data_IF_018576985720
#
_entry.id   IF_018576985720
#
_cell.length_a   1.000
_cell.length_b   1.000
_cell.length_c   1.000
_cell.angle_alpha   90.00
_cell.angle_beta   90.00
_cell.angle_gamma   90.00
#
_symmetry.space_group_name_H-M   'P 1'
#
loop_
_entity.id
_entity.type
_entity.pdbx_description
1 polymer ?
#
# COMPACT_ATOMS: atom_id res chain seq x y z
N UNK A 1 -6.98 -2.80 28.94
CA UNK A 1 -7.68 -4.25 28.19
C UNK A 1 -7.27 -4.41 27.14
N UNK A 2 -6.30 -5.56 26.46
CA UNK A 2 -5.74 -5.65 25.46
C UNK A 2 -6.97 -6.03 24.65
N UNK A 3 -6.87 -5.35 23.50
CA UNK A 3 -8.00 -5.39 22.09
C UNK A 3 -7.47 -6.32 21.35
N UNK A 4 -7.95 -8.16 21.17
CA UNK A 4 -7.52 -9.38 20.23
C UNK A 4 -7.81 -8.62 18.88
N UNK A 5 -6.44 -8.69 18.02
CA UNK A 5 -6.38 -8.46 16.20
C UNK A 5 -6.14 -9.45 15.72
N UNK A 6 -6.30 -9.52 14.39
CA UNK A 6 -5.93 -10.27 13.29
C UNK A 6 -4.71 -9.21 12.35
N UNK A 7 -3.32 -10.55 12.30
CA UNK A 7 -2.02 -9.70 11.67
C UNK A 7 -1.69 -10.62 10.14
N UNK A 8 -1.85 -10.26 9.11
CA UNK A 8 -1.55 -10.95 8.29
C UNK A 8 0.01 -11.00 8.20
N UNK A 9 1.24 -11.31 8.21
CA UNK A 9 2.36 -11.62 8.38
C UNK A 9 3.44 -11.36 6.44
N UNK A 10 2.38 -11.93 5.53
CA UNK A 10 2.61 -11.75 4.13
C UNK A 10 2.53 -9.91 4.01
N UNK A 11 1.47 -10.16 4.10
CA UNK A 11 0.29 -8.44 3.38
C UNK A 11 0.75 -7.16 4.63
N UNK A 12 1.18 -7.72 5.51
CA UNK A 12 1.16 -6.58 7.39
C UNK A 12 -0.02 -6.13 7.53
N UNK A 13 -1.37 -6.65 7.08
CA UNK A 13 -2.35 -6.18 6.65
C UNK A 13 -2.84 -6.38 8.65
N UNK A 14 -3.40 -5.77 9.34
CA UNK A 14 -4.33 -5.72 10.83
C UNK A 14 -5.73 -5.21 10.33
N UNK A 15 -6.83 -6.20 11.09
CA UNK A 15 -7.50 -6.18 11.21
C UNK A 15 -8.71 -6.84 12.33
N UNK A 16 -9.36 -5.80 12.82
CA UNK A 16 -10.30 -6.30 14.09
C UNK A 16 -11.06 -7.84 13.94
N UNK A 17 -11.50 -8.06 12.56
CA UNK A 17 -12.30 -8.88 12.55
C UNK A 17 -11.48 -10.06 12.55
N UNK A 18 -12.36 -11.33 12.38
CA UNK A 18 -11.24 -12.47 12.38
C UNK A 18 -11.62 -12.59 10.99
N UNK A 19 -10.49 -12.60 9.75
CA UNK A 19 -10.63 -13.00 8.51
C UNK A 19 -10.80 -14.88 8.15
N UNK A 20 -11.77 -14.58 7.44
CA UNK A 20 -12.85 -15.88 6.93
C UNK A 20 -11.71 -16.58 6.37
N UNK A 21 -11.59 -17.87 7.24
CA UNK A 21 -10.79 -19.21 7.54
C UNK A 21 -11.04 -19.48 5.76
N UNK A 22 -11.24 -19.34 5.04
CA UNK A 22 -10.64 -19.32 3.56
C UNK A 22 -9.88 -19.92 2.82
N UNK A 23 -9.32 -21.52 3.41
CA UNK A 23 -8.54 -21.86 2.67
C UNK A 23 -9.33 -22.26 1.27
N UNK A 24 -8.86 -21.69 0.30
CA UNK A 24 -9.53 -21.94 -0.97
C UNK A 24 -9.05 -23.68 -0.83
N UNK A 25 -10.38 -24.13 -0.66
CA UNK A 25 -10.39 -25.41 -0.95
C UNK A 25 -9.41 -26.04 -2.23
N UNK A 26 -8.23 -26.18 -1.86
CA UNK A 26 -7.29 -26.65 -3.06
C UNK A 26 -7.07 -26.10 -4.24
N UNK A 27 -7.38 -24.46 -4.22
CA UNK A 27 -7.31 -23.76 -5.20
C UNK A 27 -6.10 -22.85 -4.66
N UNK A 28 -5.04 -23.18 -5.37
CA UNK A 28 -3.87 -22.70 -5.52
C UNK A 28 -3.71 -21.08 -5.45
N UNK A 29 -2.87 -19.95 -5.51
CA UNK A 29 -2.64 -18.61 -5.38
C UNK A 29 -2.97 -18.57 -6.85
N UNK A 30 -3.84 -17.17 -7.16
CA UNK A 30 -3.40 -16.75 -8.93
C UNK A 30 -2.79 -16.76 -9.09
N UNK A 31 -2.87 -17.04 -10.40
CA UNK A 31 -1.35 -16.71 -11.12
C UNK A 31 -1.25 -15.62 -11.80
N UNK A 32 -1.83 -14.60 -11.80
CA UNK A 32 -2.34 -13.49 -12.21
C UNK A 32 -3.31 -12.69 -11.42
N UNK A 33 -2.82 -10.73 -10.58
CA UNK A 33 -3.43 -10.43 -10.21
C UNK A 33 -3.53 -8.90 -10.67
N UNK A 34 -4.77 -8.18 -10.31
CA UNK A 34 -4.51 -6.83 -10.70
C UNK A 34 -4.33 -6.11 -9.36
N UNK A 35 -3.49 -5.19 -9.05
CA UNK A 35 -3.24 -4.27 -8.51
C UNK A 35 -2.98 -2.48 -8.47
N UNK A 36 -3.50 -1.70 -7.58
CA UNK A 36 -2.61 -0.57 -7.24
C UNK A 36 -1.86 -0.35 -6.27
N UNK A 37 -0.97 0.66 -6.08
CA UNK A 37 0.07 0.74 -5.24
C UNK A 37 -0.33 1.98 -4.64
N UNK A 38 0.32 2.90 -3.87
CA UNK A 38 0.19 4.33 -3.25
C UNK A 38 2.00 4.14 -2.72
N UNK A 39 2.85 4.39 -3.35
CA UNK A 39 4.56 4.16 -3.25
C UNK A 39 4.73 5.97 -2.44
N UNK A 40 5.45 5.56 -1.09
CA UNK A 40 6.29 6.88 -0.44
C UNK A 40 7.69 6.81 -0.63
N UNK A 41 8.20 7.49 -1.79
CA UNK A 41 9.79 6.82 -1.54
C UNK A 41 10.65 8.06 0.03
N UNK A 42 11.91 7.70 0.23
CA UNK A 42 12.50 8.25 1.33
C UNK A 42 13.69 8.67 0.25
N UNK A 43 14.92 8.69 1.41
CA UNK A 43 16.31 9.08 1.17
C UNK A 43 17.29 7.76 1.04
N UNK A 44 16.43 6.67 1.56
CA UNK A 44 17.45 5.90 1.36
C UNK A 44 16.72 4.60 0.21
N UNK A 45 15.88 5.03 -0.69
CA UNK A 45 15.33 4.77 -1.76
C UNK A 45 16.47 4.65 -2.76
N UNK A 46 16.50 3.45 -3.79
CA UNK A 46 16.97 3.39 -4.90
C UNK A 46 17.27 4.58 -5.72
N UNK A 47 16.24 5.26 -6.17
CA UNK A 47 15.64 6.11 -6.75
C UNK A 47 15.01 7.62 -5.75
N UNK A 48 15.80 8.41 -5.15
CA UNK A 48 15.38 9.20 -4.29
C UNK A 48 14.65 10.35 -5.11
N UNK A 49 13.57 10.01 -5.91
CA UNK A 49 13.27 10.97 -6.82
C UNK A 49 12.48 10.76 -7.59
N UNK A 50 11.19 11.31 -7.67
CA UNK A 50 9.89 11.33 -8.34
C UNK A 50 9.44 12.68 -9.20
N UNK A 51 7.90 11.97 -9.62
CA UNK A 51 7.68 12.99 -10.59
C UNK A 51 6.83 14.60 -9.39
N UNK A 52 6.71 13.98 -8.36
CA UNK A 52 6.20 14.86 -7.32
C UNK A 52 7.83 15.72 -6.45
N UNK A 53 8.74 15.31 -6.23
CA UNK A 53 10.04 15.69 -6.20
C UNK A 53 11.17 15.66 -6.80
N UNK A 54 11.70 16.33 -7.16
CA UNK A 54 13.27 16.11 -7.90
C UNK A 54 14.22 15.22 -7.40
N UNK A 55 14.34 15.56 -6.16
CA UNK A 55 14.98 15.04 -5.05
C UNK A 55 14.59 14.78 -3.20
N UNK A 56 14.22 13.60 -2.77
CA UNK A 56 13.28 13.29 -1.80
C UNK A 56 14.08 13.00 -0.69
N UNK A 57 14.14 13.99 0.35
CA UNK A 57 15.26 14.15 1.51
C UNK A 57 14.29 13.50 2.82
N UNK A 58 13.06 12.95 2.96
CA UNK A 58 12.26 12.36 4.27
C UNK A 58 12.75 11.08 4.36
N UNK A 59 13.21 10.82 5.56
CA UNK A 59 13.61 9.76 6.28
C UNK A 59 12.36 8.36 5.76
N UNK A 60 13.35 7.31 6.01
CA UNK A 60 12.47 5.88 6.15
C UNK A 60 11.01 6.63 7.30
N UNK A 61 11.47 7.04 7.88
CA UNK A 61 10.34 6.39 9.67
C UNK A 61 9.48 8.07 8.92
N UNK A 62 9.76 8.70 8.71
CA UNK A 62 8.48 9.96 8.02
C UNK A 62 7.98 9.39 6.94
N UNK A 63 8.68 8.59 5.71
CA UNK A 63 7.64 8.09 5.10
C UNK A 63 6.54 7.10 5.56
N UNK A 64 7.11 6.13 6.63
CA UNK A 64 6.31 5.12 7.47
C UNK A 64 5.09 5.58 7.95
N UNK A 65 5.15 6.95 8.50
CA UNK A 65 4.22 7.44 9.43
C UNK A 65 3.48 8.28 7.91
N UNK A 66 3.74 8.57 7.11
CA UNK A 66 2.95 9.06 5.97
C UNK A 66 2.00 7.94 5.56
N UNK A 67 2.24 6.58 5.42
CA UNK A 67 1.75 5.28 4.99
C UNK A 67 0.59 4.81 6.59
N UNK A 68 1.08 5.29 7.27
CA UNK A 68 0.73 4.33 8.72
C UNK A 68 -0.93 5.28 9.63
N UNK A 69 -0.56 5.09 10.55
CA UNK A 69 -1.54 5.10 11.26
C UNK A 69 -1.95 6.75 11.73
N UNK A 70 -1.50 7.75 11.16
CA UNK A 70 -2.01 9.28 10.60
C UNK A 70 -2.15 9.78 9.37
N UNK A 71 -1.77 8.98 8.38
CA UNK A 71 -1.50 8.90 6.63
C UNK A 71 -2.48 8.42 6.43
N UNK A 72 -1.68 8.01 5.17
CA UNK A 72 -2.71 7.52 3.91
C UNK A 72 -4.25 5.77 4.33
N UNK A 73 -3.19 4.85 5.08
CA UNK A 73 -4.01 4.01 5.42
C UNK A 73 -4.89 4.46 6.60
N UNK A 74 -4.92 5.43 7.88
CA UNK A 74 -5.88 5.98 8.34
C UNK A 74 -7.01 6.30 7.34
N UNK A 75 -6.95 7.58 6.79
CA UNK A 75 -7.79 8.20 5.70
C UNK A 75 -8.65 7.20 4.72
N UNK A 76 -8.04 6.34 4.35
CA UNK A 76 -8.92 5.23 3.70
C UNK A 76 -9.44 3.94 4.70
N UNK A 77 -9.02 3.55 5.59
CA UNK A 77 -9.98 2.88 6.54
C UNK A 77 -10.99 4.14 7.11
N UNK A 78 -10.79 5.01 7.49
CA UNK A 78 -12.03 5.79 7.82
C UNK A 78 -13.17 5.88 7.16
N UNK A 79 -12.71 5.88 5.60
CA UNK A 79 -13.49 6.67 4.06
C UNK A 79 -13.34 7.85 3.99
N UNK A 80 -12.70 8.63 4.98
CA UNK A 80 -12.43 10.16 4.57
C UNK A 80 -11.60 10.15 2.72
N UNK A 81 -10.86 9.70 2.77
CA UNK A 81 -10.31 9.84 1.09
C UNK A 81 -10.61 8.06 0.45
N UNK A 82 -10.58 7.99 -0.42
CA UNK A 82 -10.33 6.77 -1.60
C UNK A 82 -9.04 6.46 -2.20
N UNK A 83 -8.95 5.44 -2.16
CA UNK A 83 -7.17 4.93 -2.32
C UNK A 83 -6.81 5.62 -3.94
N UNK A 84 -7.58 5.89 -4.28
CA UNK A 84 -7.46 5.98 -6.22
C UNK A 84 -7.16 7.99 -6.05
N UNK A 85 -7.43 8.15 -5.33
CA UNK A 85 -7.16 10.06 -4.77
C UNK A 85 -6.29 10.17 -4.37
N UNK A 86 -5.88 9.29 -3.04
CA UNK A 86 -4.63 9.28 -3.11
C UNK A 86 -3.57 9.10 -3.53
N UNK A 87 -3.71 7.77 -4.06
CA UNK A 87 -2.42 7.53 -4.95
C UNK A 87 -2.25 8.16 -6.15
N UNK A 88 -3.15 8.74 -6.72
CA UNK A 88 -2.83 9.65 -7.56
C UNK A 88 -2.38 11.30 -7.41
N UNK A 89 -2.79 11.64 -6.13
CA UNK A 89 -2.16 13.31 -5.25
C UNK A 89 -0.78 12.61 -4.84
N UNK A 90 -0.17 11.53 -4.30
CA UNK A 90 0.56 11.35 -3.60
C UNK A 90 1.18 10.37 -3.63
N UNK A 91 1.23 9.44 -4.53
CA UNK A 91 2.21 7.99 -4.63
C UNK A 91 3.56 8.46 -5.79
N UNK A 92 4.75 8.13 -5.67
CA UNK A 92 5.89 8.95 -5.89
C UNK A 92 6.45 7.80 -7.12
N UNK A 93 5.32 6.91 -7.35
CA UNK A 93 5.55 6.19 -9.20
C UNK A 93 4.60 6.89 -10.02
N UNK A 94 5.33 6.84 -11.21
CA UNK A 94 4.39 6.93 -12.28
C UNK A 94 3.10 6.62 -12.78
N UNK A 95 2.83 5.01 -11.68
CA UNK A 95 1.22 4.70 -11.40
C UNK A 95 0.63 5.72 -11.22
N UNK A 96 0.86 7.02 -10.48
CA UNK A 96 -0.32 7.94 -9.62
C UNK A 96 -0.89 8.64 -11.38
N UNK A 97 -0.83 8.47 -12.41
CA UNK A 97 -1.59 8.99 -13.30
C UNK A 97 -2.78 8.41 -13.52
N UNK A 98 -2.46 6.92 -13.09
CA UNK A 98 -3.52 5.83 -13.62
C UNK A 98 -3.96 5.33 -11.82
N UNK A 99 -4.42 6.18 -11.00
CA UNK A 99 -5.24 5.70 -9.90
C UNK A 99 -4.19 5.23 -8.74
N UNK A 100 -2.66 4.80 -9.60
CA UNK A 100 -1.79 3.55 -8.97
C UNK A 100 -2.09 2.45 -9.36
N UNK A 101 -2.90 2.36 -10.35
CA UNK A 101 -2.92 1.27 -10.92
C UNK A 101 -1.85 0.57 -11.79
N UNK A 102 -1.44 -0.61 -11.42
CA UNK A 102 0.00 -1.05 -11.99
C UNK A 102 -0.25 -2.53 -13.24
N UNK A 103 -1.66 -2.60 -13.94
CA UNK A 103 -2.01 -3.33 -14.54
C UNK A 103 -2.33 -4.76 -14.20
N UNK A 104 -2.54 -6.20 -14.68
CA UNK A 104 -2.62 -7.19 -14.15
C UNK A 104 -0.92 -8.29 -14.70
N UNK A 105 -0.41 -8.47 -13.50
CA UNK A 105 1.09 -8.96 -13.51
C UNK A 105 0.95 -10.47 -12.70
N UNK A 106 2.29 -10.83 -13.47
CA UNK A 106 2.17 -12.64 -12.67
C UNK A 106 3.73 -12.69 -11.92
N UNK A 107 3.99 -13.80 -11.27
CA UNK A 107 4.68 -13.91 -10.31
C UNK A 107 6.38 -13.82 -11.37
N UNK A 108 6.92 -13.07 -10.60
CA UNK A 108 8.34 -12.53 -11.39
C UNK A 108 8.55 -11.42 -12.30
N UNK A 109 7.43 -10.83 -12.22
CA UNK A 109 7.17 -9.03 -13.13
C UNK A 109 7.04 -8.25 -11.82
#
# INVERSE_FOLDING_TARGET
>A
AGRVYYFNHITNASQWERPSGGGRNGQGEPSKVRCSHLLVKHNQSRRPSSWRQERITRTKDEALELINGKGYIQKIKSGEEDFESLASQFSDCSSAKAGGDLGAFGRGE
#
